data_IF_656795559346
#
_entry.id   IF_656795559346
#
_cell.length_a   1.000
_cell.length_b   1.000
_cell.length_c   1.000
_cell.angle_alpha   90.00
_cell.angle_beta   90.00
_cell.angle_gamma   90.00
#
_symmetry.space_group_name_H-M   'P 1'
#
loop_
_entity.id
_entity.type
_entity.pdbx_description
1 polymer ?
#
# COMPACT_ATOMS: atom_id res chain seq x y z
N UNK A 1 11.45 -4.60 16.11
CA UNK A 1 11.96 -5.29 16.45
C UNK A 1 13.03 -5.59 15.12
N UNK A 2 13.05 -5.22 14.01
CA UNK A 2 14.66 -5.84 13.17
C UNK A 2 15.42 -5.38 13.79
N UNK A 3 15.38 -4.10 14.21
CA UNK A 3 16.80 -3.55 14.63
C UNK A 3 17.40 -3.99 15.80
N UNK A 4 16.69 -5.05 16.97
CA UNK A 4 17.66 -5.59 17.45
C UNK A 4 18.37 -6.85 16.90
N UNK A 5 17.80 -7.25 15.59
CA UNK A 5 18.41 -9.14 15.25
C UNK A 5 19.50 -8.41 14.07
N UNK A 6 19.86 -7.03 13.92
CA UNK A 6 20.51 -6.63 12.90
C UNK A 6 21.72 -5.63 13.14
N UNK A 7 21.08 -4.67 14.63
CA UNK A 7 22.00 -3.62 15.26
C UNK A 7 22.95 -4.40 16.15
N UNK A 8 24.32 -4.12 16.68
CA UNK A 8 25.19 -4.56 18.04
C UNK A 8 24.21 -4.98 19.40
N UNK A 9 24.79 -5.75 19.77
CA UNK A 9 24.12 -5.68 21.16
C UNK A 9 23.48 -4.59 22.58
N UNK A 10 24.79 -3.55 21.88
CA UNK A 10 25.04 -2.47 22.89
C UNK A 10 24.14 -1.20 22.60
N UNK A 11 23.09 -1.29 21.23
CA UNK A 11 22.25 -0.61 21.15
C UNK A 11 20.80 -1.10 21.37
N UNK A 12 20.69 -0.70 22.78
CA UNK A 12 19.67 -1.00 23.15
C UNK A 12 18.57 0.15 24.29
N UNK A 13 19.43 1.09 24.09
CA UNK A 13 18.08 2.99 24.17
C UNK A 13 17.31 3.43 22.85
N UNK A 14 15.64 3.48 23.42
CA UNK A 14 14.73 3.47 23.06
C UNK A 14 14.76 4.45 22.33
N UNK A 15 15.30 5.79 24.05
CA UNK A 15 14.81 7.12 23.38
C UNK A 15 15.59 7.66 22.41
N UNK A 16 16.96 6.91 21.80
CA UNK A 16 17.86 7.38 21.18
C UNK A 16 17.05 6.38 19.59
N UNK A 17 16.25 5.32 19.81
CA UNK A 17 15.81 4.91 18.65
C UNK A 17 14.49 5.94 18.42
N UNK A 18 13.66 6.25 18.90
CA UNK A 18 12.71 7.08 18.21
C UNK A 18 13.06 7.41 17.19
N UNK A 19 13.98 8.94 17.02
CA UNK A 19 14.12 9.70 16.26
C UNK A 19 14.77 8.97 14.55
N UNK A 20 15.48 7.37 15.07
CA UNK A 20 16.13 7.00 14.05
C UNK A 20 14.71 5.87 13.12
N UNK A 21 13.74 5.40 14.03
CA UNK A 21 12.90 4.77 13.65
C UNK A 21 11.62 5.94 12.84
N UNK A 22 11.59 6.97 13.15
CA UNK A 22 10.78 7.83 12.31
C UNK A 22 11.20 8.10 10.98
N UNK A 23 12.56 8.16 10.89
CA UNK A 23 13.07 8.43 9.70
C UNK A 23 13.15 7.05 8.39
N UNK A 24 13.10 6.18 9.46
CA UNK A 24 13.41 5.06 8.26
C UNK A 24 11.37 4.98 8.12
N UNK A 25 10.35 4.91 9.05
CA UNK A 25 9.16 5.43 8.51
C UNK A 25 9.13 6.06 7.21
N UNK A 26 9.68 7.28 7.67
CA UNK A 26 8.93 8.37 6.03
C UNK A 26 10.01 8.14 5.26
N UNK A 27 11.05 7.46 5.23
CA UNK A 27 11.58 6.79 3.92
C UNK A 27 10.49 5.54 3.78
N UNK A 28 10.01 4.94 4.42
CA UNK A 28 8.95 3.63 3.64
C UNK A 28 7.89 4.67 3.12
N UNK A 29 7.12 5.50 3.57
CA UNK A 29 6.19 6.21 3.28
C UNK A 29 6.37 7.14 1.89
N UNK A 30 7.67 7.31 1.92
CA UNK A 30 8.48 7.54 0.71
C UNK A 30 8.45 6.78 -0.62
N UNK A 31 8.31 5.49 -0.27
CA UNK A 31 8.38 4.51 -1.24
C UNK A 31 6.86 4.10 -1.17
N UNK A 32 5.54 4.39 -0.91
CA UNK A 32 4.41 4.27 -0.94
C UNK A 32 3.86 3.04 -0.36
N UNK A 33 4.69 2.40 1.29
CA UNK A 33 4.58 1.51 2.06
C UNK A 33 3.88 2.57 3.38
N UNK A 34 2.54 2.53 3.77
CA UNK A 34 2.15 3.53 4.29
C UNK A 34 2.21 2.43 6.01
N UNK A 35 2.96 3.01 6.62
CA UNK A 35 3.98 2.33 7.78
C UNK A 35 3.27 4.09 9.10
N UNK A 36 2.55 3.18 10.20
CA UNK A 36 1.95 4.08 11.09
C UNK A 36 3.13 4.78 11.82
N UNK A 37 2.94 5.76 12.41
CA UNK A 37 3.44 7.06 12.79
C UNK A 37 3.74 5.86 14.87
N UNK A 38 5.14 5.90 15.00
CA UNK A 38 5.40 5.13 16.52
C UNK A 38 5.26 6.35 17.95
N UNK A 39 4.91 7.84 17.20
CA UNK A 39 4.65 8.62 18.15
C UNK A 39 4.21 10.15 17.38
N UNK A 40 4.14 11.40 18.27
CA UNK A 40 4.50 12.42 17.29
C UNK A 40 5.28 12.42 16.81
N UNK A 41 5.55 13.04 15.65
CA UNK A 41 6.27 13.17 14.15
C UNK A 41 5.63 13.53 13.36
N UNK A 42 6.76 14.25 12.35
CA UNK A 42 6.05 14.68 11.19
C UNK A 42 7.08 14.26 9.65
N UNK A 43 6.06 13.60 8.39
CA UNK A 43 7.32 13.88 7.62
C UNK A 43 5.89 14.07 6.32
N UNK A 44 7.13 14.39 5.71
CA UNK A 44 6.53 15.70 4.17
C UNK A 44 6.00 14.77 3.56
N UNK A 45 5.98 13.59 3.19
CA UNK A 45 5.47 12.56 2.12
C UNK A 45 3.91 11.88 2.70
N UNK A 46 3.54 12.19 3.55
CA UNK A 46 2.59 11.60 4.52
C UNK A 46 1.17 12.23 4.21
N UNK A 47 1.57 13.89 3.81
CA UNK A 47 -0.11 14.90 3.95
C UNK A 47 0.18 15.54 1.92
N UNK A 48 1.00 14.93 1.02
CA UNK A 48 0.91 15.67 -0.21
C UNK A 48 0.89 17.29 -0.21
N UNK A 49 1.89 17.63 0.87
CA UNK A 49 2.01 19.27 0.91
C UNK A 49 2.57 20.39 -0.54
N UNK A 50 3.07 19.24 -1.20
CA UNK A 50 4.02 19.59 -1.87
C UNK A 50 3.89 18.49 -3.57
N UNK A 51 2.69 18.15 -3.85
CA UNK A 51 2.29 18.44 -5.78
C UNK A 51 3.18 17.00 -6.37
N UNK A 52 3.67 15.66 -5.57
CA UNK A 52 4.17 14.94 -5.70
C UNK A 52 2.83 13.97 -5.03
N UNK A 53 2.17 13.62 -5.85
CA UNK A 53 1.52 12.39 -4.97
C UNK A 53 1.88 10.96 -4.70
N UNK A 54 1.91 10.82 -3.38
CA UNK A 54 2.24 9.16 -2.51
C UNK A 54 1.12 8.52 -2.67
N UNK A 55 0.30 9.13 -3.14
CA UNK A 55 -1.42 8.21 -3.22
C UNK A 55 -0.89 6.96 -3.75
N UNK A 56 -1.15 5.73 -3.38
CA UNK A 56 -1.33 4.48 -4.18
C UNK A 56 -2.11 4.05 -4.18
N UNK A 57 -2.85 4.19 -5.32
CA UNK A 57 -4.28 3.59 -5.45
C UNK A 57 -4.15 2.37 -5.31
N UNK A 58 -5.07 1.94 -4.42
CA UNK A 58 -5.97 0.57 -4.25
C UNK A 58 -6.36 -0.05 -5.64
N UNK A 59 -5.39 -1.24 -6.37
CA UNK A 59 -6.21 -1.45 -7.83
C UNK A 59 -6.94 -2.13 -7.80
N UNK A 60 -7.85 -2.04 -6.84
CA UNK A 60 -9.28 -2.54 -6.97
C UNK A 60 -10.33 -2.13 -7.74
N UNK A 61 -9.92 -0.50 -7.84
CA UNK A 61 -11.41 0.45 -8.52
C UNK A 61 -11.36 0.07 -9.52
N UNK A 62 -10.56 -0.83 -10.88
CA UNK A 62 -10.52 -0.80 -12.31
C UNK A 62 -11.00 -2.13 -12.78
N UNK A 63 -10.92 -3.01 -11.99
CA UNK A 63 -11.28 -4.68 -12.86
C UNK A 63 -13.27 -4.81 -12.08
N UNK A 64 -13.63 -4.08 -11.95
CA UNK A 64 -14.56 -4.17 -11.54
C UNK A 64 -16.23 -4.55 -12.87
N UNK A 65 -15.83 -3.30 -13.79
CA UNK A 65 -16.31 -2.98 -14.98
C UNK A 65 -16.47 -4.01 -16.17
N UNK A 66 -14.98 -4.26 -16.18
CA UNK A 66 -14.88 -5.18 -17.44
C UNK A 66 -14.75 -6.63 -17.09
N UNK A 67 -14.82 -6.88 -15.78
CA UNK A 67 -15.72 -8.25 -15.61
C UNK A 67 -17.04 -8.64 -15.49
N UNK A 68 -17.71 -7.74 -15.38
CA UNK A 68 -19.70 -7.74 -16.18
C UNK A 68 -19.73 -8.03 -17.39
N UNK A 69 -19.43 -6.91 -18.13
CA UNK A 69 -19.12 -7.53 -19.73
C UNK A 69 -18.92 -8.79 -20.36
N UNK A 70 -17.88 -9.33 -19.80
CA UNK A 70 -17.03 -10.68 -20.11
C UNK A 70 -18.48 -11.85 -20.07
N UNK A 71 -18.70 -11.67 -18.57
CA UNK A 71 -19.57 -12.63 -18.08
C UNK A 71 -20.85 -12.71 -19.16
N UNK A 72 -21.08 -11.29 -19.30
CA UNK A 72 -22.70 -11.14 -19.92
C UNK A 72 -22.71 -11.64 -21.40
N UNK A 73 -21.25 -11.34 -21.72
CA UNK A 73 -20.96 -12.09 -23.58
C UNK A 73 -20.83 -13.69 -23.23
N UNK A 74 -20.00 -13.86 -22.64
CA UNK A 74 -19.82 -15.52 -22.10
C UNK A 74 -21.37 -16.42 -21.98
N UNK A 75 -22.39 -15.52 -21.24
CA UNK A 75 -23.74 -16.19 -21.14
C UNK A 75 -24.33 -15.72 -22.21
N UNK A 76 -24.28 -14.73 -23.13
CA UNK A 76 -25.13 -14.67 -24.36
C UNK A 76 -24.93 -15.92 -25.53
N UNK A 77 -23.69 -16.09 -25.48
CA UNK A 77 -22.92 -17.21 -26.13
C UNK A 77 -23.81 -18.53 -25.63
N UNK A 78 -23.46 -19.01 -24.56
CA UNK A 78 -23.99 -20.26 -24.08
C UNK A 78 -25.59 -20.43 -24.58
N UNK A 79 -26.10 -19.14 -24.25
CA UNK A 79 -28.12 -19.71 -23.93
C UNK A 79 -27.73 -19.03 -26.07
N UNK A 80 -27.21 -18.85 -26.70
CA UNK A 80 -27.50 -19.15 -28.29
C UNK A 80 -26.91 -20.40 -28.70
N UNK A 81 -25.91 -21.04 -27.88
CA UNK A 81 -25.54 -22.66 -28.07
C UNK A 81 -26.31 -23.39 -27.78
N UNK A 82 -27.29 -23.71 -26.89
CA UNK A 82 -28.23 -24.08 -26.14
C UNK A 82 -29.44 -24.56 -26.68
N UNK A 83 -29.96 -22.99 -26.61
CA UNK A 83 -31.28 -22.67 -27.68
C UNK A 83 -31.38 -22.94 -28.50
N UNK A 84 -30.68 -23.28 -29.45
CA UNK A 84 -30.44 -23.97 -30.66
C UNK A 84 -30.80 -25.37 -31.22
N UNK A 85 -30.93 -26.41 -30.35
CA UNK A 85 -31.42 -27.53 -29.95
C UNK A 85 -32.49 -27.70 -29.24
#
# INVERSE_FOLDING_TARGET
>A
MAERLWSPQTLTDATAASPRMEEHRCRMVRRGIRAQPQGPSYCKYEWNLAGESNYVPTASGALGMMGFIQQLLLFCCLVLTLGFW
#
